data_IF_447982240249
#
_entry.id   IF_447982240249
#
_cell.length_a   1.000
_cell.length_b   1.000
_cell.length_c   1.000
_cell.angle_alpha   90.00
_cell.angle_beta   90.00
_cell.angle_gamma   90.00
#
_symmetry.space_group_name_H-M   'P 1'
#
loop_
_entity.id
_entity.type
_entity.pdbx_description
1 polymer ?
#
# COMPACT_ATOMS: atom_id res chain seq x y z
N UNK A 1 -7.91 8.07 18.43
CA UNK A 1 -7.27 8.27 17.38
C UNK A 1 -8.35 9.17 16.01
N UNK A 2 -8.16 10.11 15.26
CA UNK A 2 -8.91 10.34 14.62
C UNK A 2 -10.21 9.83 13.50
N UNK A 3 -10.87 10.00 13.55
CA UNK A 3 -11.50 9.59 12.37
C UNK A 3 -11.17 9.78 10.59
N UNK A 4 -11.90 8.95 9.79
CA UNK A 4 -11.36 9.54 8.46
C UNK A 4 -12.40 10.77 8.22
N UNK A 5 -11.97 11.73 7.40
CA UNK A 5 -12.04 12.92 6.66
C UNK A 5 -12.46 12.83 5.18
N UNK A 6 -13.94 13.44 4.66
CA UNK A 6 -14.17 13.67 3.60
C UNK A 6 -13.79 14.81 3.09
N UNK A 7 -12.94 15.20 2.29
CA UNK A 7 -12.49 16.29 1.42
C UNK A 7 -12.96 16.75 0.48
N UNK A 8 -13.75 17.40 -0.07
CA UNK A 8 -14.17 17.75 -1.64
C UNK A 8 -12.98 18.14 -2.56
N UNK A 9 -13.28 17.71 -3.19
CA UNK A 9 -12.58 17.89 -4.75
C UNK A 9 -13.38 18.70 -5.98
N UNK A 10 -12.12 18.75 -6.61
CA UNK A 10 -12.87 18.98 -8.18
C UNK A 10 -13.07 18.20 -8.55
N UNK A 11 -13.09 17.37 -8.45
CA UNK A 11 -13.28 15.33 -9.28
C UNK A 11 -14.48 14.65 -8.38
N UNK A 12 -14.84 15.14 -7.12
CA UNK A 12 -15.70 14.76 -6.23
C UNK A 12 -14.81 14.30 -4.73
N UNK A 13 -15.39 13.59 -3.88
CA UNK A 13 -15.23 13.47 -2.66
C UNK A 13 -14.28 12.01 -2.38
N UNK A 14 -12.94 12.91 -1.49
CA UNK A 14 -12.00 11.84 -1.39
C UNK A 14 -11.34 11.62 0.31
N UNK A 15 -12.10 10.41 0.68
CA UNK A 15 -11.05 10.14 2.06
C UNK A 15 -9.79 10.03 2.65
N UNK A 16 -9.85 10.60 3.66
CA UNK A 16 -8.40 10.89 4.01
C UNK A 16 -8.10 10.56 5.48
N UNK A 17 -7.46 9.81 6.12
CA UNK A 17 -6.84 9.38 7.91
C UNK A 17 -5.75 10.53 7.91
N UNK A 18 -6.33 11.54 8.88
CA UNK A 18 -5.14 12.53 9.55
C UNK A 18 -4.48 12.38 10.40
N UNK A 19 -3.05 12.10 10.78
CA UNK A 19 -2.85 11.57 11.91
C UNK A 19 -1.75 13.23 12.26
N UNK A 20 -2.14 13.83 13.07
CA UNK A 20 -0.89 14.45 13.32
C UNK A 20 0.24 14.29 13.77
N UNK A 21 1.63 14.40 13.66
CA UNK A 21 3.48 14.25 13.88
C UNK A 21 4.13 15.85 14.01
N UNK A 22 4.94 15.73 15.17
CA UNK A 22 5.82 17.19 14.65
C UNK A 22 7.04 17.04 13.68
N UNK A 23 6.94 16.19 12.64
CA UNK A 23 7.88 15.76 11.77
C UNK A 23 6.71 16.36 10.45
N UNK A 24 7.66 16.57 9.11
CA UNK A 24 7.36 16.91 8.47
C UNK A 24 6.19 15.41 7.65
N UNK A 25 5.01 15.89 6.60
CA UNK A 25 4.16 15.15 6.45
C UNK A 25 4.67 14.12 5.33
N UNK A 26 4.01 12.57 5.69
CA UNK A 26 4.17 11.77 4.74
C UNK A 26 3.00 11.27 4.03
N UNK A 27 2.53 11.41 2.86
CA UNK A 27 1.71 10.41 2.45
C UNK A 27 1.87 9.82 2.17
N UNK A 28 0.40 8.49 2.39
CA UNK A 28 0.49 7.61 2.19
C UNK A 28 -0.59 6.57 1.29
N UNK A 29 -0.35 5.77 0.93
CA UNK A 29 -1.43 5.20 -0.41
C UNK A 29 -1.45 3.36 -0.05
N UNK A 30 -2.56 3.04 0.71
CA UNK A 30 -2.85 1.63 1.36
C UNK A 30 -2.45 0.79 0.17
N UNK A 31 -2.25 -0.40 0.23
CA UNK A 31 -2.34 -1.32 -0.61
C UNK A 31 -4.09 -2.14 -1.14
N UNK A 32 -4.45 -3.01 -2.07
CA UNK A 32 -5.51 -3.68 -2.67
C UNK A 32 -6.14 -4.03 -1.32
N UNK A 33 -7.53 -3.84 -1.07
CA UNK A 33 -8.27 -4.21 -0.30
C UNK A 33 -8.79 -3.21 1.25
N UNK A 34 -7.50 -1.76 0.63
CA UNK A 34 -7.36 -1.30 2.19
C UNK A 34 -8.03 0.38 2.01
N UNK A 35 -8.83 1.47 2.74
CA UNK A 35 -8.96 2.70 2.64
C UNK A 35 -7.83 3.07 3.86
N UNK A 36 -7.80 4.43 3.92
CA UNK A 36 -7.25 5.18 4.57
C UNK A 36 -6.79 4.85 6.19
N UNK A 37 -8.40 4.82 6.60
CA UNK A 37 -8.13 4.24 8.27
C UNK A 37 -7.38 2.72 8.41
N UNK A 38 -6.81 1.52 7.34
CA UNK A 38 -6.81 0.58 7.27
C UNK A 38 -5.23 0.52 7.97
N UNK A 39 -4.73 0.24 8.88
CA UNK A 39 -3.13 0.07 8.36
C UNK A 39 -2.73 -0.82 7.90
N UNK A 40 -2.03 -0.81 7.42
CA UNK A 40 -1.26 -1.49 6.31
C UNK A 40 0.72 -1.20 6.28
N UNK A 41 0.83 -0.37 7.41
CA UNK A 41 2.25 0.00 7.61
C UNK A 41 2.09 1.51 8.41
N UNK A 42 1.10 2.47 7.84
CA UNK A 42 1.31 3.25 8.17
C UNK A 42 1.29 4.50 9.50
N UNK A 43 1.13 3.66 10.94
CA UNK A 43 1.50 3.75 11.88
C UNK A 43 3.45 3.62 12.08
N UNK A 44 3.88 3.14 10.99
CA UNK A 44 5.14 3.16 11.56
C UNK A 44 5.53 4.44 11.16
N UNK A 45 5.17 5.44 10.60
CA UNK A 45 5.75 6.36 10.08
C UNK A 45 5.45 7.50 11.53
N UNK A 46 4.26 7.52 11.74
CA UNK A 46 3.29 8.49 12.81
C UNK A 46 4.01 8.25 14.04
N UNK A 47 4.95 6.58 14.41
CA UNK A 47 5.59 6.15 15.53
C UNK A 47 7.33 6.71 15.38
N UNK A 48 7.76 7.16 13.97
CA UNK A 48 8.81 8.20 14.15
C UNK A 48 8.58 9.20 13.66
N UNK A 49 7.71 9.61 14.39
CA UNK A 49 6.98 10.94 14.73
C UNK A 49 6.51 11.80 13.46
N UNK A 50 6.27 11.44 12.18
CA UNK A 50 6.23 12.01 10.96
C UNK A 50 4.42 12.52 11.34
N UNK A 51 3.78 13.34 11.20
CA UNK A 51 2.86 14.02 10.32
C UNK A 51 2.13 12.67 8.93
N UNK A 52 1.19 12.04 9.32
CA UNK A 52 0.82 10.88 7.82
C UNK A 52 -0.53 11.12 7.54
N UNK A 53 -0.89 11.50 6.30
CA UNK A 53 -1.74 12.04 5.46
C UNK A 53 -2.02 10.62 4.87
N UNK A 54 -2.92 9.69 4.95
CA UNK A 54 -3.34 8.34 4.14
C UNK A 54 -4.92 8.43 3.33
N UNK A 55 -4.22 8.04 2.09
CA UNK A 55 -5.55 8.13 1.15
C UNK A 55 -6.34 6.79 0.86
N UNK A 56 -7.71 7.68 0.86
CA UNK A 56 -8.48 5.90 0.26
C UNK A 56 -8.45 5.98 -1.24
N UNK A 57 -7.90 5.65 -1.72
CA UNK A 57 -7.70 5.83 -3.24
C UNK A 57 -8.96 5.31 -4.13
N UNK A 58 -9.02 5.82 -5.61
CA UNK A 58 -10.13 5.39 -6.55
C UNK A 58 -10.85 4.22 -5.80
N UNK A 59 -12.57 4.59 -5.51
CA UNK A 59 -13.27 3.37 -5.34
C UNK A 59 -12.97 2.68 -4.05
N UNK A 60 -12.19 3.14 -3.08
CA UNK A 60 -12.47 2.10 -1.25
C UNK A 60 -12.98 3.53 -0.72
N UNK A 61 -13.32 2.69 0.39
CA UNK A 61 -13.95 3.53 1.12
C UNK A 61 -15.09 4.58 1.19
N UNK A 62 -14.67 6.00 1.69
CA UNK A 62 -15.72 7.27 1.28
C UNK A 62 -15.20 7.91 0.03
N UNK A 63 -14.04 7.48 -0.81
CA UNK A 63 -13.44 8.43 -2.00
C UNK A 63 -14.61 7.80 -3.11
N UNK A 64 -15.17 9.00 -3.58
CA UNK A 64 -16.28 9.26 -4.73
C UNK A 64 -15.96 9.97 -5.78
N UNK A 65 -14.80 9.19 -6.53
CA UNK A 65 -14.46 10.05 -7.55
C UNK A 65 -15.04 9.30 -9.33
N UNK A 66 -15.22 8.44 -9.17
CA UNK A 66 -15.33 7.45 -10.53
C UNK A 66 -14.38 6.20 -10.42
N UNK A 67 -13.78 5.81 -11.52
CA UNK A 67 -12.73 5.44 -11.67
C UNK A 67 -11.08 5.60 -12.24
N UNK A 68 -10.84 6.63 -11.71
CA UNK A 68 -9.86 7.33 -11.95
C UNK A 68 -8.34 6.40 -11.73
N UNK A 69 -7.49 6.30 -12.67
CA UNK A 69 -6.44 5.65 -12.77
C UNK A 69 -5.64 6.62 -11.55
N UNK A 70 -4.44 6.16 -11.17
CA UNK A 70 -2.99 6.82 -10.52
C UNK A 70 -3.41 8.31 -10.83
N UNK A 71 -2.88 8.48 -12.09
CA UNK A 71 -2.75 9.18 -12.81
C UNK A 71 -3.45 10.34 -12.98
N UNK A 72 -4.69 10.10 -12.90
CA UNK A 72 -6.26 10.83 -13.29
C UNK A 72 -6.19 11.15 -12.01
N UNK A 73 -6.20 10.83 -11.05
CA UNK A 73 -6.20 10.71 -9.26
C UNK A 73 -5.19 11.98 -8.60
N UNK A 74 -3.75 11.81 -9.03
CA UNK A 74 -3.09 12.39 -8.74
C UNK A 74 -2.97 14.11 -8.51
N UNK A 75 -4.13 14.84 -9.22
CA UNK A 75 -4.36 16.40 -9.03
C UNK A 75 -5.36 16.63 -7.87
N UNK A 76 -5.25 15.28 -7.84
CA UNK A 76 -7.01 15.58 -6.45
C UNK A 76 -6.28 15.06 -5.14
N UNK A 77 -5.36 14.38 -5.56
CA UNK A 77 -4.12 13.90 -4.06
C UNK A 77 -3.48 15.18 -3.98
N UNK A 78 -2.81 16.23 -4.81
CA UNK A 78 -2.85 17.86 -4.18
C UNK A 78 -3.49 18.68 -4.56
N UNK A 79 -4.87 18.96 -4.63
CA UNK A 79 -5.91 19.68 -3.88
C UNK A 79 -6.45 19.23 -2.58
N UNK A 80 -6.43 18.21 -1.78
CA UNK A 80 -6.52 17.43 -0.70
C UNK A 80 -5.78 18.08 -0.14
N UNK A 81 -3.94 18.05 -0.37
CA UNK A 81 -3.02 18.07 -0.08
C UNK A 81 -2.81 19.93 0.39
N UNK A 82 -3.37 20.80 -0.39
CA UNK A 82 -3.41 22.11 -0.31
C UNK A 82 -4.62 22.41 0.61
N UNK A 83 -5.36 21.91 0.32
CA UNK A 83 -6.59 21.94 1.60
C UNK A 83 -5.88 21.90 2.74
N UNK A 84 -5.21 20.66 3.03
CA UNK A 84 -4.41 20.74 4.61
C UNK A 84 -3.26 21.31 5.00
N UNK A 85 -3.12 21.95 4.03
CA UNK A 85 -1.76 23.14 4.37
C UNK A 85 -0.67 22.15 3.98
N UNK A 86 -0.82 21.28 3.42
CA UNK A 86 0.76 20.30 2.96
C UNK A 86 1.31 20.86 1.46
N UNK A 87 1.83 21.21 1.23
CA UNK A 87 2.76 21.79 0.13
C UNK A 87 3.66 21.25 -0.54
N UNK A 88 4.32 20.36 1.05
CA UNK A 88 5.71 19.62 0.73
C UNK A 88 5.96 18.54 1.61
N UNK A 89 6.03 17.05 1.06
CA UNK A 89 6.13 15.71 1.66
C UNK A 89 7.34 15.55 2.17
N UNK A 90 7.87 14.91 3.14
CA UNK A 90 8.77 14.43 3.31
C UNK A 90 9.12 12.87 2.27
N UNK A 91 7.79 12.33 2.76
CA UNK A 91 8.09 11.29 1.84
C UNK A 91 7.10 11.10 1.17
N UNK A 92 6.31 10.19 0.30
CA UNK A 92 5.06 9.86 -0.80
C UNK A 92 5.04 7.95 -0.78
N UNK A 93 4.82 7.67 0.01
CA UNK A 93 4.74 6.25 0.67
C UNK A 93 3.67 4.92 0.30
N UNK A 94 4.06 3.59 -0.99
CA UNK A 94 3.24 3.15 -1.68
C UNK A 94 3.18 1.88 -1.04
N UNK A 95 2.36 1.13 -0.54
CA UNK A 95 2.22 -0.32 0.01
C UNK A 95 1.61 -1.04 -1.31
N UNK A 96 2.13 -1.68 -1.85
CA UNK A 96 1.58 -3.22 -2.96
C UNK A 96 0.74 -2.34 -3.76
N UNK A 97 -0.96 -2.72 -3.99
CA UNK A 97 -0.77 -1.28 -4.95
C UNK A 97 -0.98 0.04 -5.18
N UNK A 98 -0.74 1.03 -3.83
CA UNK A 98 -0.68 1.65 -3.33
C UNK A 98 0.49 2.32 -4.36
N UNK A 99 1.39 1.15 -4.58
CA UNK A 99 2.67 2.22 -5.20
C UNK A 99 2.66 2.52 -6.69
N UNK A 100 1.33 1.91 -7.05
CA UNK A 100 1.14 2.87 -8.55
C UNK A 100 0.79 4.34 -8.38
N UNK A 101 0.03 4.69 -6.85
CA UNK A 101 -0.45 5.94 -6.71
C UNK A 101 0.58 6.71 -6.04
N UNK A 102 1.48 6.08 -5.80
CA UNK A 102 2.96 6.88 -4.63
C UNK A 102 3.91 7.59 -5.71
N UNK A 103 3.76 6.58 -7.21
CA UNK A 103 4.77 6.49 -8.23
C UNK A 103 4.11 7.91 -8.93
N UNK A 104 3.04 7.65 -9.35
CA UNK A 104 2.43 9.28 -10.25
C UNK A 104 2.54 10.44 -9.44
N UNK A 105 1.95 10.38 -7.87
CA UNK A 105 2.22 11.58 -7.18
C UNK A 105 3.67 12.03 -7.18
N UNK A 106 4.88 10.82 -6.68
CA UNK A 106 6.23 11.16 -6.74
C UNK A 106 6.81 11.74 -8.57
N UNK A 107 6.32 11.20 -9.36
CA UNK A 107 6.76 11.77 -10.70
C UNK A 107 5.89 12.78 -10.85
N UNK A 108 5.02 13.46 -10.58
CA UNK A 108 4.28 14.68 -10.75
C UNK A 108 4.61 15.83 -9.91
N UNK A 109 5.36 15.39 -8.65
CA UNK A 109 5.46 16.62 -7.93
C UNK A 109 4.57 17.15 -7.20
N UNK A 110 3.44 16.56 -6.97
CA UNK A 110 2.01 17.43 -6.22
C UNK A 110 1.43 17.00 -5.31
N UNK A 111 1.46 16.35 -3.81
CA UNK A 111 2.89 17.98 -3.44
C UNK A 111 3.96 18.11 -3.85
N UNK A 112 4.74 18.63 -3.46
CA UNK A 112 6.22 18.66 -3.72
C UNK A 112 6.99 16.91 -2.95
N UNK A 113 7.71 16.55 -3.38
CA UNK A 113 7.88 15.65 -3.22
C UNK A 113 9.57 15.23 -2.86
N UNK A 114 9.48 15.42 -1.64
CA UNK A 114 11.63 15.13 -0.79
C UNK A 114 11.82 13.25 -1.47
N UNK A 115 11.02 12.42 -0.79
CA UNK A 115 11.34 10.58 -1.23
C UNK A 115 10.14 10.31 -1.42
N UNK A 116 10.55 8.68 -2.13
CA UNK A 116 9.97 8.23 -2.56
C UNK A 116 10.11 6.37 -2.00
N UNK A 117 8.77 5.89 -1.08
CA UNK A 117 9.01 4.67 -0.48
C UNK A 117 8.13 3.70 -1.03
N UNK A 118 8.30 2.88 -2.05
CA UNK A 118 7.65 1.63 -2.43
C UNK A 118 7.87 0.40 -1.52
N UNK A 119 7.05 -0.36 -0.64
CA UNK A 119 6.87 -1.32 0.59
C UNK A 119 6.42 -2.49 -0.59
N UNK A 120 6.76 -3.58 -0.82
CA UNK A 120 6.21 -4.65 -1.17
C UNK A 120 5.26 -4.42 -2.47
N UNK A 121 5.41 -3.35 -3.34
CA UNK A 121 4.72 -2.57 -4.60
C UNK A 121 4.46 -3.53 -5.65
N UNK A 122 3.44 -3.96 -6.02
CA UNK A 122 2.80 -4.41 -7.43
C UNK A 122 1.69 -3.57 -8.03
N UNK A 123 1.89 -3.48 -9.53
CA UNK A 123 2.81 -3.74 -10.45
C UNK A 123 3.58 -2.65 -10.48
N UNK A 124 4.81 -3.65 -11.22
CA UNK A 124 5.69 -2.23 -11.71
C UNK A 124 5.37 -2.09 -12.94
N UNK A 125 6.56 -2.25 -13.92
CA UNK A 125 6.27 -2.22 -15.60
C UNK A 125 5.71 -4.07 -15.78
N UNK A 126 6.05 -4.56 -14.84
CA UNK A 126 5.81 -6.40 -14.97
C UNK A 126 4.07 -6.42 -15.09
N UNK A 127 3.50 -7.07 -15.58
CA UNK A 127 2.11 -7.68 -15.51
C UNK A 127 1.76 -7.62 -14.10
N UNK A 128 0.35 -7.54 -13.54
CA UNK A 128 0.06 -8.33 -12.02
C UNK A 128 -1.45 -8.62 -12.22
N UNK A 129 -2.13 -9.50 -11.53
CA UNK A 129 -1.04 -10.79 -10.62
C UNK A 129 0.23 -11.37 -11.31
N UNK A 130 0.82 -11.74 -10.38
CA UNK A 130 1.92 -12.68 -10.87
C UNK A 130 1.30 -14.06 -11.43
N UNK A 131 0.36 -14.79 -10.68
CA UNK A 131 -0.22 -15.95 -10.97
C UNK A 131 -1.40 -15.90 -12.28
N UNK A 132 -1.43 -16.64 -13.08
CA UNK A 132 -2.82 -16.76 -13.93
C UNK A 132 -4.46 -17.00 -13.38
N UNK A 133 -4.13 -17.70 -12.06
CA UNK A 133 -5.10 -18.12 -11.75
C UNK A 133 -6.13 -16.83 -10.53
N UNK A 134 -4.92 -16.12 -10.39
CA UNK A 134 -4.93 -15.31 -9.47
C UNK A 134 -5.97 -13.71 -10.37
N UNK A 135 -5.17 -14.06 -11.58
CA UNK A 135 -6.09 -12.63 -12.71
C UNK A 135 -7.40 -13.33 -12.91
N UNK A 136 -7.45 -14.40 -13.12
CA UNK A 136 -8.85 -15.10 -13.42
C UNK A 136 -9.50 -15.20 -12.14
N UNK A 137 -9.32 -15.55 -11.06
CA UNK A 137 -9.95 -15.92 -9.85
C UNK A 137 -10.13 -14.43 -9.16
N UNK A 138 -9.64 -13.52 -9.18
CA UNK A 138 -9.36 -12.58 -8.24
C UNK A 138 -10.71 -11.86 -8.39
N UNK A 139 -10.84 -10.80 -9.82
CA UNK A 139 -12.15 -10.60 -10.16
C UNK A 139 -13.55 -10.69 -9.86
N UNK A 140 -13.56 -11.96 -9.67
CA UNK A 140 -14.78 -12.71 -9.69
C UNK A 140 -15.05 -12.76 -7.99
N UNK A 141 -13.71 -13.72 -7.11
CA UNK A 141 -13.88 -13.18 -5.79
C UNK A 141 -14.07 -12.35 -5.30
N UNK A 142 -13.29 -11.29 -5.90
CA UNK A 142 -13.38 -9.72 -5.25
C UNK A 142 -14.67 -8.74 -6.15
N UNK A 143 -15.46 -9.66 -6.75
CA UNK A 143 -16.37 -8.78 -7.87
C UNK A 143 -17.19 -7.79 -6.77
N UNK A 144 -17.97 -6.47 -6.83
CA UNK A 144 -19.40 -6.20 -5.98
C UNK A 144 -20.18 -6.87 -5.29
N UNK A 145 -20.45 -7.92 -6.07
CA UNK A 145 -21.67 -8.72 -5.66
C UNK A 145 -20.98 -9.63 -4.55
N UNK A 146 -19.46 -10.40 -4.81
CA UNK A 146 -19.42 -11.87 -4.08
C UNK A 146 -18.26 -11.03 -2.72
N UNK A 147 -17.61 -10.15 -3.34
CA UNK A 147 -16.93 -9.54 -1.72
C UNK A 147 -17.40 -9.42 0.07
N UNK A 148 -18.58 -8.97 -0.31
CA UNK A 148 -19.35 -8.94 0.85
C UNK A 148 -19.30 -9.99 1.91
N UNK A 149 -19.33 -11.59 1.08
CA UNK A 149 -19.86 -12.89 1.45
C UNK A 149 -18.43 -13.33 1.83
N UNK A 150 -17.25 -12.89 0.81
CA UNK A 150 -16.05 -13.48 0.88
C UNK A 150 -15.15 -12.88 2.34
N UNK A 151 -15.17 -11.71 2.30
CA UNK A 151 -14.93 -10.35 3.93
C UNK A 151 -15.56 -11.33 4.75
N UNK A 152 -16.59 -11.19 4.66
CA UNK A 152 -17.56 -11.95 5.91
C UNK A 152 -17.06 -13.26 6.68
N UNK A 153 -16.86 -14.17 5.55
CA UNK A 153 -15.91 -15.12 5.77
C UNK A 153 -14.79 -15.07 6.24
N UNK A 154 -14.18 -14.16 5.96
CA UNK A 154 -12.44 -14.20 6.11
C UNK A 154 -12.87 -13.71 7.98
N UNK A 155 -13.45 -12.54 7.90
CA UNK A 155 -13.88 -11.75 9.51
C UNK A 155 -14.32 -13.04 10.39
N UNK A 156 -14.86 -14.45 9.69
CA UNK A 156 -15.03 -15.33 10.78
C UNK A 156 -14.18 -15.86 11.21
N UNK A 157 -13.71 -16.56 10.12
CA UNK A 157 -12.20 -17.48 9.89
C UNK A 157 -11.20 -17.15 11.24
N UNK A 158 -10.45 -15.45 10.69
CA UNK A 158 -9.19 -14.94 11.36
C UNK A 158 -10.02 -14.74 12.69
N UNK A 159 -10.92 -14.80 13.52
CA UNK A 159 -11.47 -15.30 14.55
C UNK A 159 -10.31 -16.12 15.67
N UNK A 160 -10.39 -17.02 14.93
CA UNK A 160 -9.45 -18.49 15.57
C UNK A 160 -8.20 -18.30 15.01
N UNK A 161 -6.83 -18.72 16.02
CA UNK A 161 -5.46 -18.69 15.47
C UNK A 161 -5.73 -19.74 14.44
N UNK A 162 -6.16 -20.63 14.56
CA UNK A 162 -5.60 -21.81 12.91
C UNK A 162 -6.45 -21.22 12.03
N UNK A 163 -7.43 -20.50 11.59
CA UNK A 163 -7.90 -19.69 10.53
C UNK A 163 -7.07 -18.30 10.45
N UNK A 164 -6.62 -17.78 11.13
CA UNK A 164 -6.01 -16.40 10.81
C UNK A 164 -4.23 -16.89 10.45
N UNK A 165 -3.78 -18.26 11.08
CA UNK A 165 -2.40 -18.85 10.14
C UNK A 165 -3.09 -19.25 9.18
N UNK A 166 -4.19 -19.99 8.38
CA UNK A 166 -4.27 -20.34 7.42
C UNK A 166 -4.45 -18.72 6.30
N UNK A 167 -5.07 -17.99 6.98
CA UNK A 167 -5.12 -16.59 5.81
C UNK A 167 -3.79 -16.44 5.44
N UNK A 168 -2.79 -16.13 6.70
CA UNK A 168 -2.14 -15.75 6.91
C UNK A 168 -0.44 -16.93 5.83
N UNK A 169 -0.58 -17.89 5.77
CA UNK A 169 0.00 -18.50 4.62
C UNK A 169 0.15 -18.48 3.55
N UNK A 170 -1.41 -17.64 2.76
CA UNK A 170 -1.49 -17.44 1.81
C UNK A 170 -0.25 -16.34 1.42
N UNK A 171 0.09 -15.03 1.97
CA UNK A 171 0.80 -14.20 2.34
C UNK A 171 2.24 -14.56 2.26
N UNK A 172 2.68 -15.96 2.13
CA UNK A 172 4.01 -16.37 2.48
C UNK A 172 4.15 -17.69 1.94
N UNK A 173 5.25 -17.09 0.85
CA UNK A 173 6.37 -18.42 0.19
C UNK A 173 6.83 -19.64 1.25
N UNK A 174 6.85 -19.20 2.30
CA UNK A 174 7.53 -20.16 3.25
C UNK A 174 6.38 -20.84 4.09
N UNK A 175 6.94 -22.09 4.38
CA UNK A 175 5.61 -22.60 5.37
C UNK A 175 5.74 -22.36 6.71
N UNK A 176 4.39 -21.79 6.73
CA UNK A 176 3.72 -20.92 7.96
C UNK A 176 4.20 -21.88 9.41
N UNK A 177 4.71 -22.58 9.47
CA UNK A 177 5.50 -23.60 10.41
C UNK A 177 6.66 -22.95 10.95
N UNK A 178 7.36 -22.34 10.09
CA UNK A 178 8.50 -21.83 10.73
C UNK A 178 8.65 -20.19 10.62
N UNK A 179 7.65 -19.95 10.88
CA UNK A 179 7.63 -18.27 11.10
C UNK A 179 6.29 -17.92 12.31
N UNK A 180 5.60 -18.71 12.59
CA UNK A 180 3.81 -18.76 12.90
C UNK A 180 4.08 -18.67 14.31
N UNK A 181 5.28 -19.71 15.29
CA UNK A 181 5.52 -19.73 16.32
C UNK A 181 5.99 -18.20 16.85
N UNK A 182 6.89 -17.88 16.50
CA UNK A 182 7.67 -16.70 16.74
C UNK A 182 7.01 -15.45 17.23
N UNK A 183 5.73 -15.37 16.05
CA UNK A 183 4.89 -14.43 16.42
C UNK A 183 4.31 -14.29 17.59
N UNK A 184 4.30 -13.04 18.37
CA UNK A 184 3.52 -12.62 19.52
C UNK A 184 1.95 -12.47 19.18
N UNK A 185 1.42 -12.28 20.58
CA UNK A 185 0.32 -12.17 20.35
C UNK A 185 -0.17 -10.94 20.06
N UNK A 186 0.41 -9.80 20.17
CA UNK A 186 0.24 -8.31 19.27
C UNK A 186 0.73 -8.23 18.10
N UNK A 187 1.69 -9.42 17.28
CA UNK A 187 1.27 -9.16 15.87
C UNK A 187 0.22 -10.17 15.52
N UNK A 188 -0.29 -11.21 16.23
CA UNK A 188 -1.42 -11.64 15.61
C UNK A 188 -2.35 -10.82 15.48
N UNK A 189 -2.80 -10.29 16.57
CA UNK A 189 -3.80 -9.33 16.90
C UNK A 189 -3.83 -8.54 15.77
N UNK A 190 -2.77 -7.87 15.78
CA UNK A 190 -2.34 -6.73 14.86
C UNK A 190 -3.30 -7.37 13.23
N UNK A 191 -2.75 -8.75 12.81
CA UNK A 191 -2.92 -9.23 11.78
C UNK A 191 -4.50 -9.55 11.67
N UNK A 192 -5.07 -9.69 13.03
CA UNK A 192 -6.82 -9.75 12.87
C UNK A 192 -7.15 -8.78 12.78
N UNK A 193 -6.74 -7.67 13.51
CA UNK A 193 -7.68 -6.26 12.77
C UNK A 193 -7.40 -5.24 11.33
N UNK A 194 -6.33 -5.99 10.84
CA UNK A 194 -6.37 -5.68 9.24
C UNK A 194 -7.13 -6.65 8.94
N UNK A 195 -6.89 -8.08 8.35
CA UNK A 195 -8.11 -8.89 8.04
C UNK A 195 -9.76 -8.18 8.16
N UNK A 196 -9.71 -8.26 9.24
CA UNK A 196 -11.13 -7.31 9.81
C UNK A 196 -11.65 -6.27 9.18
N UNK A 197 -10.34 -5.48 8.92
CA UNK A 197 -10.97 -3.58 8.02
C UNK A 197 -10.73 -3.91 6.88
N UNK A 198 -10.32 -4.83 6.24
CA UNK A 198 -9.97 -5.25 5.01
C UNK A 198 -11.80 -4.92 4.15
N UNK A 199 -11.69 -4.32 2.60
CA UNK A 199 -13.22 -4.40 2.07
C UNK A 199 -12.29 -4.19 0.51
N UNK A 200 -12.56 -4.35 -0.44
CA UNK A 200 -12.36 -4.90 -1.44
C UNK A 200 -12.94 -3.21 -2.44
N UNK A 201 -14.29 -3.18 -1.94
CA UNK A 201 -15.17 -2.23 -2.63
C UNK A 201 -15.06 -1.86 -4.20
N UNK A 202 -15.54 -0.98 -4.87
CA UNK A 202 -14.96 -0.75 -6.34
C UNK A 202 -13.48 -0.86 -6.73
N UNK A 203 -12.44 -0.03 -5.57
CA UNK A 203 -11.41 -0.03 -5.76
C UNK A 203 -10.52 -1.19 -6.42
N UNK A 204 -10.77 -2.47 -5.96
CA UNK A 204 -9.67 -3.80 -6.43
C UNK A 204 -10.33 -4.55 -7.73
N UNK A 205 -11.12 -3.96 -8.29
CA UNK A 205 -11.39 -4.06 -9.70
C UNK A 205 -10.61 -2.78 -10.64
N UNK A 206 -10.54 -1.85 -9.80
CA UNK A 206 -10.05 -0.74 -10.35
C UNK A 206 -8.14 -0.98 -10.47
N UNK A 207 -7.59 -1.42 -9.62
CA UNK A 207 -6.61 -1.80 -9.45
C UNK A 207 -5.91 -2.40 -10.57
N UNK A 208 -6.86 -4.04 -10.36
CA UNK A 208 -6.61 -5.03 -11.29
C UNK A 208 -6.60 -4.36 -12.54
N UNK A 209 -7.35 -3.61 -13.09
CA UNK A 209 -7.55 -3.05 -14.07
C UNK A 209 -5.86 -2.29 -14.73
N UNK A 210 -5.68 -1.42 -13.95
CA UNK A 210 -4.19 -0.78 -13.76
C UNK A 210 -3.60 -1.90 -13.97
N UNK A 211 -3.04 -3.10 -13.52
CA UNK A 211 -2.26 -4.20 -13.56
C UNK A 211 -1.89 -5.08 -14.87
N UNK A 212 -2.59 -4.60 -15.63
CA UNK A 212 -2.48 -5.23 -16.93
C UNK A 212 -1.62 -4.79 -17.67
N UNK A 213 -1.11 -6.07 -19.01
CA UNK A 213 0.16 -5.86 -19.25
C UNK A 213 0.26 -4.65 -20.49
N UNK A 214 -1.36 -4.39 -20.93
CA UNK A 214 -1.17 -3.14 -21.65
C UNK A 214 -0.76 -1.92 -21.24
N UNK A 215 -0.65 -1.34 -20.43
CA UNK A 215 -0.37 -0.28 -19.44
C UNK A 215 0.82 -0.41 -19.11
N UNK A 216 1.88 -1.14 -19.27
CA UNK A 216 2.98 -1.45 -18.95
C UNK A 216 4.35 -0.19 -19.28
N UNK A 217 4.44 -0.13 -20.11
CA UNK A 217 4.64 1.16 -21.13
C UNK A 217 4.61 2.60 -20.45
N UNK A 218 3.45 2.67 -19.99
CA UNK A 218 2.38 3.82 -19.20
C UNK A 218 3.00 3.85 -17.57
N UNK A 219 3.57 2.70 -17.29
CA UNK A 219 3.93 2.17 -15.62
C UNK A 219 4.84 2.74 -15.83
N UNK A 220 6.26 2.09 -17.15
CA UNK A 220 7.24 2.53 -16.85
C UNK A 220 7.73 3.65 -17.22
N UNK A 221 6.99 4.58 -18.11
CA UNK A 221 7.25 5.99 -18.11
C UNK A 221 7.19 6.76 -16.88
N UNK A 222 6.06 6.62 -16.34
CA UNK A 222 6.00 7.48 -14.72
C UNK A 222 7.11 6.75 -13.79
N UNK A 223 7.69 5.69 -13.84
CA UNK A 223 8.37 5.34 -13.12
C UNK A 223 9.83 5.86 -13.50
N UNK A 224 10.26 6.24 -14.62
CA UNK A 224 11.18 6.76 -15.20
C UNK A 224 11.27 8.36 -15.33
N UNK A 225 10.40 8.63 -14.76
CA UNK A 225 9.93 10.13 -14.47
C UNK A 225 10.01 10.65 -13.04
N UNK A 226 10.45 9.73 -12.00
CA UNK A 226 10.36 10.07 -10.55
C UNK A 226 11.62 10.51 -10.57
N UNK A 227 12.03 12.35 -9.60
CA UNK A 227 13.30 12.90 -9.75
C UNK A 227 13.73 12.47 -8.33
N UNK A 228 13.26 11.62 -7.16
CA UNK A 228 13.30 11.80 -6.04
C UNK A 228 14.05 10.78 -5.99
N UNK A 229 15.16 10.60 -4.75
CA UNK A 229 15.36 9.60 -4.17
C UNK A 229 14.44 8.31 -3.53
N UNK A 230 15.10 7.15 -3.68
CA UNK A 230 13.70 6.14 -3.74
C UNK A 230 13.94 5.02 -2.96
N UNK A 231 13.57 4.53 -2.21
CA UNK A 231 13.06 3.63 -1.22
C UNK A 231 12.49 2.35 -1.89
N UNK A 232 13.26 0.87 -1.85
CA UNK A 232 12.42 -0.46 -2.58
C UNK A 232 12.30 -0.86 -1.54
N UNK A 233 11.45 -1.47 -0.92
CA UNK A 233 11.79 -2.93 -0.07
C UNK A 233 10.66 -3.81 -0.14
N UNK A 234 11.18 -5.02 -0.25
CA UNK A 234 10.48 -6.54 -0.36
C UNK A 234 11.38 -7.13 -0.03
N UNK A 235 10.66 -8.21 -0.20
CA UNK A 235 10.89 -9.94 0.54
C UNK A 235 10.52 -11.00 -0.06
N UNK A 236 12.11 -11.62 -0.33
CA UNK A 236 11.85 -13.60 -1.68
C UNK A 236 10.57 -14.42 -0.91
N UNK A 237 10.64 -13.50 0.53
CA UNK A 237 9.32 -14.80 1.01
C UNK A 237 7.44 -14.32 1.05
N UNK A 238 7.86 -13.10 0.27
CA UNK A 238 6.27 -12.58 0.25
C UNK A 238 5.74 -13.28 -0.99
N UNK A 239 4.53 -13.39 -0.49
CA UNK A 239 2.99 -14.75 -1.31
C UNK A 239 2.55 -13.74 -1.62
N UNK A 240 2.20 -12.58 -1.77
CA UNK A 240 1.25 -11.47 -2.18
C UNK A 240 1.60 -10.60 -3.62
N UNK A 241 3.01 -10.65 -3.76
CA UNK A 241 3.62 -9.73 -4.36
C UNK A 241 5.36 -10.47 -4.64
N UNK A 242 5.68 -10.95 -5.92
CA UNK A 242 7.07 -11.53 -6.28
C UNK A 242 8.14 -10.23 -6.20
N UNK A 243 9.24 -10.22 -5.83
CA UNK A 243 10.15 -10.23 -5.41
C UNK A 243 10.62 -8.92 -7.14
N UNK A 244 10.30 -10.07 -8.00
CA UNK A 244 10.69 -8.94 -9.10
C UNK A 244 10.45 -8.20 -9.68
N UNK A 245 9.17 -7.59 -8.99
CA UNK A 245 8.55 -6.12 -8.97
C UNK A 245 9.24 -4.95 -8.26
N UNK A 246 9.70 -5.52 -7.27
CA UNK A 246 10.79 -4.49 -6.20
C UNK A 246 12.01 -4.45 -7.49
N UNK A 247 12.74 -5.49 -8.11
CA UNK A 247 13.63 -5.22 -8.76
C UNK A 247 13.93 -4.68 -9.86
N UNK A 248 12.14 -4.48 -10.53
CA UNK A 248 12.03 -3.57 -12.09
C UNK A 248 11.67 -2.38 -11.47
N UNK A 249 11.19 -2.08 -10.32
CA UNK A 249 11.10 -0.63 -9.25
C UNK A 249 12.74 -0.33 -9.26
N UNK A 250 13.20 -0.74 -8.63
CA UNK A 250 15.01 -0.26 -8.43
C UNK A 250 15.60 -0.49 -9.78
N UNK A 251 15.59 -1.13 -10.51
CA UNK A 251 16.13 -0.79 -12.29
C UNK A 251 15.64 0.59 -12.95
N UNK A 252 14.31 0.95 -13.44
CA UNK A 252 13.76 1.52 -13.51
C UNK A 252 13.37 3.23 -13.03
N UNK A 253 13.34 3.68 -11.83
CA UNK A 253 13.58 4.94 -11.13
C UNK A 253 15.47 4.80 -11.38
N UNK A 254 15.39 6.16 -11.51
CA UNK A 254 16.39 6.43 -11.16
C UNK A 254 17.59 6.54 -10.46
N UNK A 255 17.04 6.85 -9.10
CA UNK A 255 17.77 7.34 -8.16
C UNK A 255 17.17 6.02 -6.80
N UNK A 256 16.76 4.92 -7.49
CA UNK A 256 16.06 4.23 -6.02
C UNK A 256 17.60 2.93 -5.36
N UNK A 257 17.01 2.43 -4.60
CA UNK A 257 18.01 1.62 -3.57
C UNK A 257 16.94 0.69 -3.15
N UNK A 258 17.23 -0.96 -3.46
CA UNK A 258 16.50 -1.57 -3.30
C UNK A 258 16.94 -2.14 -1.77
N UNK A 259 16.22 -2.42 -0.91
CA UNK A 259 16.35 -3.17 0.92
C UNK A 259 15.40 -4.81 0.23
N UNK A 260 16.30 -5.76 0.56
CA UNK A 260 15.82 -6.64 0.89
C UNK A 260 15.38 -7.10 2.55
N UNK A 261 14.01 -7.32 2.93
CA UNK A 261 13.46 -7.22 4.06
C UNK A 261 13.73 -9.01 4.00
N UNK A 262 13.85 -9.32 5.46
CA UNK A 262 13.75 -10.63 6.71
C UNK A 262 12.62 -10.78 6.89
N UNK A 263 11.17 -10.35 6.17
CA UNK A 263 9.89 -10.40 6.22
C UNK A 263 9.76 -11.82 5.73
N UNK A 264 8.66 -12.58 7.26
CA UNK A 264 8.41 -13.77 6.40
C UNK A 264 6.74 -13.84 5.34
N UNK A 265 6.43 -12.90 4.92
CA UNK A 265 5.52 -12.59 4.58
C UNK A 265 4.79 -11.07 4.13
N UNK A 266 3.74 -10.76 3.00
CA UNK A 266 3.51 -9.69 2.56
C UNK A 266 3.45 -8.52 3.72
N UNK A 267 3.07 -9.10 5.12
CA UNK A 267 2.79 -8.02 5.74
C UNK A 267 4.63 -7.56 6.53
N UNK A 268 5.01 -6.96 5.72
CA UNK A 268 6.22 -6.56 6.05
C UNK A 268 6.44 -5.71 7.44
N UNK A 269 5.47 -5.01 7.68
CA UNK A 269 5.22 -4.59 9.25
C UNK A 269 5.43 -4.79 10.65
N UNK A 270 4.53 -6.07 10.24
CA UNK A 270 4.33 -7.29 11.41
C UNK A 270 5.35 -8.02 11.16
N UNK A 271 5.86 -8.28 12.71
CA UNK A 271 6.76 -9.41 13.62
C UNK A 271 8.02 -8.88 13.63
N UNK A 272 9.30 -9.63 14.18
CA UNK A 272 10.49 -9.27 14.18
C UNK A 272 11.34 -8.27 13.84
N UNK A 273 10.99 -7.93 12.44
CA UNK A 273 12.11 -7.59 11.41
C UNK A 273 11.23 -6.05 11.95
N UNK A 274 10.25 -5.55 12.78
CA UNK A 274 9.35 -4.13 12.62
C UNK A 274 10.68 -3.42 13.32
N UNK A 275 11.39 -3.38 14.07
CA UNK A 275 12.30 -2.69 14.31
C UNK A 275 12.91 -1.85 13.70
N UNK A 276 13.95 -2.95 12.76
CA UNK A 276 15.01 -3.34 11.59
C UNK A 276 14.26 -2.03 10.96
N UNK A 277 13.13 -2.14 10.49
CA UNK A 277 12.45 -1.25 9.32
C UNK A 277 12.41 0.34 9.81
N UNK A 278 11.99 0.56 11.16
CA UNK A 278 12.00 1.66 11.94
C UNK A 278 13.33 2.31 11.58
N UNK A 279 14.46 1.55 12.02
CA UNK A 279 15.67 1.98 11.45
C UNK A 279 15.97 2.89 9.73
N UNK A 280 15.57 1.37 8.84
CA UNK A 280 15.47 1.99 7.99
C UNK A 280 15.00 3.08 7.36
N UNK A 281 13.81 3.37 8.05
CA UNK A 281 12.75 4.79 7.54
C UNK A 281 13.35 5.81 7.76
N UNK A 282 13.27 5.57 9.67
CA UNK A 282 13.89 6.88 9.92
C UNK A 282 15.16 7.62 9.41
N UNK A 283 16.56 6.66 9.04
CA UNK A 283 17.59 6.92 8.42
C UNK A 283 16.94 7.42 7.10
N UNK A 284 16.18 7.14 6.23
CA UNK A 284 15.58 6.81 4.79
C UNK A 284 15.40 8.43 4.90
N UNK A 285 14.04 8.60 6.05
CA UNK A 285 13.07 10.15 5.52
C UNK A 285 13.84 11.20 6.32
N UNK A 286 14.63 10.89 8.17
CA UNK A 286 15.02 11.48 8.35
C UNK A 286 16.85 12.26 7.67
N UNK A 287 17.12 11.67 6.54
CA UNK A 287 17.93 12.50 5.54
C UNK A 287 17.53 13.36 5.14
#
# INVERSE_FOLDING_TARGET
MAGPQLVATTGGVVEVLHVPGERPPVVFFPGGHCRAVTDCGWSLYAEVGHEVVSFSRPGYGGTRVGRLTAAEFTPLVGEVCEQLGVSTVAAVVGVSFGGLQAVDVAARQRPAVQRLILHSCAPSSLNYPDSRAEAVFGPVLFSTLLQGLVWWTIRGVVRRDAGLRMVMSQLSNLPVSQWWAPMSAADKEEARRLFRSMRSDAGFANDLRQGHSRDADTRRQAMSRVPCPTLVTASRHDGGVSFAHAEDFARIIPDAHLVELTSPSHLFWIGAQRPHLLTILDSFVGS
#
